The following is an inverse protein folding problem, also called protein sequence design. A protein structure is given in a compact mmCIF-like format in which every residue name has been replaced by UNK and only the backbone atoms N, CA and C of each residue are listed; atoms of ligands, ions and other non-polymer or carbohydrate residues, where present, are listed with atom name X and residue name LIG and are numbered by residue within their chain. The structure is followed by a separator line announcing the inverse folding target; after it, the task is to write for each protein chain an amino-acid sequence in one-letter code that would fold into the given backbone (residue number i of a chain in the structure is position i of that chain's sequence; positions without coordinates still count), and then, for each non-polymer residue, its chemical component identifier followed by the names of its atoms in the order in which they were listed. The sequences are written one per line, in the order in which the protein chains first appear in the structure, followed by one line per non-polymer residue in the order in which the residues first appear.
data_IF_814027205434
#
_entry.id   IF_814027205434
#
_cell.length_a   1.000
_cell.length_b   1.000
_cell.length_c   1.000
_cell.angle_alpha   90.00
_cell.angle_beta   90.00
_cell.angle_gamma   90.00
#
_symmetry.space_group_name_H-M   'P 1'
#
loop_
_entity.id
_entity.type
_entity.pdbx_description
1 polymer ?
#
# COMPACT_ATOMS: atom_id res chain seq x y z
N UNK A 1 -31.43 9.47 14.55
CA UNK A 1 -31.04 8.90 13.41
C UNK A 1 -29.84 7.81 14.24
N UNK A 2 -30.87 6.25 14.36
CA UNK A 2 -30.56 5.25 14.52
C UNK A 2 -29.28 4.46 14.49
N UNK A 3 -28.31 4.68 14.61
CA UNK A 3 -27.17 3.77 14.16
C UNK A 3 -28.08 2.28 14.19
N UNK A 4 -27.76 1.58 12.52
CA UNK A 4 -28.52 0.39 12.45
C UNK A 4 -27.36 -0.67 13.23
N UNK A 5 -27.74 -1.79 13.83
CA UNK A 5 -27.30 -3.03 14.36
C UNK A 5 -26.70 -4.06 13.23
N UNK A 6 -26.19 -3.62 12.22
CA UNK A 6 -25.74 -3.94 11.15
C UNK A 6 -24.22 -3.78 11.16
N UNK A 7 -23.45 -2.96 11.66
CA UNK A 7 -22.63 -1.96 11.94
C UNK A 7 -21.42 -2.97 12.71
N UNK A 8 -21.38 -4.34 12.16
CA UNK A 8 -20.19 -5.14 12.45
C UNK A 8 -19.20 -5.03 11.63
N UNK A 9 -17.85 -5.76 12.13
CA UNK A 9 -16.42 -5.93 11.83
C UNK A 9 -16.65 -6.30 9.97
N UNK A 10 -16.98 -5.43 8.81
CA UNK A 10 -16.90 -5.75 7.43
C UNK A 10 -15.71 -6.52 6.93
N UNK A 11 -15.81 -7.98 6.63
CA UNK A 11 -14.77 -8.47 5.64
C UNK A 11 -14.99 -8.32 4.01
N UNK A 12 -13.33 -8.10 3.79
CA UNK A 12 -12.88 -7.29 2.05
C UNK A 12 -12.10 -8.17 1.86
N UNK A 13 -11.57 -8.30 0.94
CA UNK A 13 -10.07 -8.70 0.10
C UNK A 13 -9.80 -7.39 -0.93
N UNK A 14 -8.75 -7.69 -1.19
CA UNK A 14 -8.04 -6.08 -1.81
C UNK A 14 -7.00 -6.99 -2.66
N UNK A 15 -6.78 -6.01 -3.53
CA UNK A 15 -6.29 -6.62 -4.94
C UNK A 15 -5.06 -4.96 -5.00
N UNK A 16 -3.82 -5.05 -4.54
CA UNK A 16 -3.07 -4.00 -5.06
C UNK A 16 -2.31 -3.78 -6.48
N UNK A 17 -2.27 -2.67 -6.77
CA UNK A 17 -1.63 -2.65 -8.67
C UNK A 17 -0.11 -2.34 -8.12
N UNK A 18 0.69 -2.48 -9.10
CA UNK A 18 1.88 -2.49 -8.56
C UNK A 18 2.27 -0.77 -9.41
N UNK A 19 3.67 -0.45 -9.15
CA UNK A 19 4.45 0.76 -9.68
C UNK A 19 4.45 1.51 -8.70
N UNK A 20 5.35 2.21 -8.76
CA UNK A 20 6.74 3.10 -7.82
C UNK A 20 5.88 4.09 -7.50
N UNK A 21 5.21 5.59 -7.55
CA UNK A 21 4.93 6.50 -6.87
C UNK A 21 3.45 5.69 -6.55
N UNK A 22 2.51 4.77 -7.02
CA UNK A 22 1.46 4.26 -6.89
C UNK A 22 1.46 3.65 -5.74
N UNK A 23 2.46 2.74 -5.57
CA UNK A 23 2.33 1.99 -4.30
C UNK A 23 2.42 2.74 -3.11
N UNK A 24 3.25 3.78 -2.90
CA UNK A 24 3.50 4.84 -1.96
C UNK A 24 2.07 5.48 -1.57
N UNK A 25 1.26 5.89 -2.41
CA UNK A 25 -0.07 6.05 -2.17
C UNK A 25 -0.99 5.24 -1.62
N UNK A 26 -0.91 4.04 -2.11
CA UNK A 26 -1.40 2.51 -1.92
C UNK A 26 -1.22 2.22 -0.37
N UNK A 27 0.14 2.86 0.21
CA UNK A 27 0.33 2.26 1.59
C UNK A 27 -0.51 3.41 1.96
N UNK A 28 -0.44 4.58 1.81
CA UNK A 28 -1.17 5.90 2.96
C UNK A 28 -2.87 5.05 2.83
N UNK A 29 -3.28 4.72 1.40
CA UNK A 29 -4.92 3.78 1.60
C UNK A 29 -4.93 3.20 2.57
N UNK A 30 -3.77 2.07 2.94
CA UNK A 30 -4.31 0.95 3.57
C UNK A 30 -3.84 1.17 5.56
N UNK A 31 -2.77 2.06 5.28
CA UNK A 31 -2.70 2.75 6.84
C UNK A 31 -4.08 3.49 6.69
N UNK A 32 -4.74 4.32 6.25
CA UNK A 32 -6.28 4.76 6.28
C UNK A 32 -7.47 3.07 6.93
N UNK A 33 -7.30 2.48 6.05
CA UNK A 33 -8.22 1.51 5.96
C UNK A 33 -8.20 0.51 7.40
N UNK A 34 -6.40 0.23 7.54
CA UNK A 34 -6.40 -0.55 9.13
C UNK A 34 -6.91 0.35 10.26
N UNK A 35 -6.74 1.88 10.26
CA UNK A 35 -7.03 2.97 11.05
C UNK A 35 -8.63 2.88 11.29
N UNK A 36 -9.34 2.50 10.08
CA UNK A 36 -10.49 2.60 10.27
C UNK A 36 -11.31 1.61 11.40
N UNK A 37 -11.05 0.79 11.81
CA UNK A 37 -11.41 -0.18 12.33
C UNK A 37 -12.76 -1.07 12.00
N UNK A 38 -13.20 -0.67 11.06
CA UNK A 38 -14.62 -0.99 10.88
C UNK A 38 -14.26 -1.98 9.49
N UNK A 39 -13.14 -2.72 8.96
CA UNK A 39 -12.62 -3.37 7.87
C UNK A 39 -11.54 -4.41 8.69
N UNK A 40 -12.19 -5.65 8.24
CA UNK A 40 -11.10 -6.90 7.86
C UNK A 40 -10.62 -7.35 6.86
N UNK A 41 -9.20 -7.51 6.54
CA UNK A 41 -8.93 -7.69 5.01
C UNK A 41 -8.57 -8.86 5.67
N UNK A 42 -9.36 -9.96 4.51
CA UNK A 42 -9.42 -11.26 4.65
C UNK A 42 -8.29 -12.10 3.75
N UNK A 43 -8.59 -11.28 2.58
CA UNK A 43 -7.31 -11.79 1.26
C UNK A 43 -6.27 -10.32 0.90
N UNK A 44 -5.40 -10.63 0.24
CA UNK A 44 -4.71 -9.74 -0.28
C UNK A 44 -4.21 -10.09 -1.46
N UNK A 45 -3.78 -9.70 -2.66
CA UNK A 45 -3.57 -9.34 -3.74
C UNK A 45 -2.87 -8.86 -4.23
N UNK A 46 -1.42 -8.81 -4.90
CA UNK A 46 -0.65 -7.86 -5.33
C UNK A 46 0.43 -8.25 -6.57
N UNK A 47 0.63 -6.70 -7.39
CA UNK A 47 1.76 -7.47 -8.47
C UNK A 47 2.88 -5.85 -8.04
N UNK A 48 4.48 -6.69 -8.10
CA UNK A 48 5.26 -5.17 -7.90
C UNK A 48 5.36 -4.98 -6.91
N UNK A 49 5.17 -3.35 -7.00
CA UNK A 49 5.00 -2.35 -5.54
C UNK A 49 3.85 -2.98 -4.60
N UNK A 50 2.61 -3.20 -5.31
CA UNK A 50 1.73 -4.04 -4.69
C UNK A 50 1.79 -5.45 -4.20
N UNK A 51 2.69 -6.18 -4.88
CA UNK A 51 2.59 -7.45 -4.01
C UNK A 51 3.75 -6.95 -2.73
N UNK A 52 5.02 -6.57 -2.68
CA UNK A 52 5.90 -5.95 -1.88
C UNK A 52 5.14 -5.37 -0.41
N UNK A 53 3.86 -4.29 -0.96
CA UNK A 53 2.83 -3.74 0.34
C UNK A 53 1.77 -4.96 0.35
N UNK A 54 1.87 -6.29 -0.26
CA UNK A 54 0.61 -6.97 0.44
C UNK A 54 1.31 -7.76 1.29
N UNK A 55 3.09 -8.34 0.87
CA UNK A 55 3.66 -9.23 1.93
C UNK A 55 3.83 -8.06 3.22
N UNK A 56 4.07 -7.25 2.87
CA UNK A 56 4.37 -6.35 4.50
C UNK A 56 3.16 -6.12 5.23
N UNK A 57 2.11 -5.89 4.51
CA UNK A 57 0.68 -6.11 5.43
C UNK A 57 0.29 -7.52 5.98
N UNK A 58 0.68 -8.68 5.41
CA UNK A 58 0.47 -9.68 5.89
C UNK A 58 1.11 -10.18 7.17
N UNK A 59 2.56 -9.49 6.68
CA UNK A 59 3.65 -9.78 8.27
C UNK A 59 3.02 -8.78 9.30
N UNK A 60 2.59 -7.33 9.09
CA UNK A 60 2.31 -6.89 10.12
C UNK A 60 1.45 -7.03 11.05
N UNK A 61 0.28 -7.66 10.08
CA UNK A 61 -1.12 -8.31 10.50
C UNK A 61 -1.22 -9.34 11.48
N UNK A 62 -0.07 -10.29 11.12
CA UNK A 62 0.33 -11.41 11.38
C UNK A 62 0.69 -11.48 12.95
N UNK A 63 1.94 -10.13 12.81
CA UNK A 63 2.93 -10.11 14.05
C UNK A 63 2.40 -9.36 15.81
N UNK A 64 1.26 -8.72 15.20
CA UNK A 64 0.20 -7.95 15.89
C UNK A 64 -1.01 -6.64 15.46
N UNK A 65 -1.68 -7.59 14.41
CA UNK A 65 -2.98 -6.54 13.97
C UNK A 65 -2.46 -5.12 13.33
N UNK A 66 -3.11 -4.67 13.11
CA UNK A 66 -3.69 -3.28 12.64
C UNK A 66 -2.54 -2.42 12.75
N UNK A 67 -2.35 -2.25 14.23
CA UNK A 67 -1.39 -1.05 14.50
C UNK A 67 0.06 -1.71 14.23
N UNK A 68 0.64 -3.13 14.36
CA UNK A 68 1.41 -3.36 13.60
C UNK A 68 1.95 -3.52 11.99
N UNK A 69 1.01 -3.84 11.16
CA UNK A 69 0.69 -3.45 10.02
C UNK A 69 0.95 -2.16 9.64
N UNK A 70 1.14 -1.10 10.09
CA UNK A 70 0.99 0.59 9.80
C UNK A 70 2.59 0.53 10.01
N UNK A 71 2.55 -0.05 11.00
CA UNK A 71 4.45 0.55 11.37
C UNK A 71 5.13 -0.43 10.57
N UNK A 72 4.96 -1.71 10.21
CA UNK A 72 5.43 -1.82 9.41
C UNK A 72 5.85 -1.01 7.56
N UNK A 73 4.67 -0.78 7.33
CA UNK A 73 4.32 0.06 6.03
C UNK A 73 5.25 0.79 6.24
N UNK A 74 5.01 1.68 7.41
CA UNK A 74 5.60 3.05 7.85
C UNK A 74 7.35 2.96 7.60
N UNK A 75 7.81 2.09 7.87
CA UNK A 75 9.05 1.49 7.99
C UNK A 75 9.83 1.11 6.25
N UNK A 76 8.64 0.65 6.27
CA UNK A 76 9.19 0.00 4.62
C UNK A 76 9.43 1.21 3.71
N UNK A 77 8.17 2.02 3.62
CA UNK A 77 8.38 2.76 2.64
C UNK A 77 9.49 3.92 3.07
N UNK A 78 9.33 4.10 3.92
CA UNK A 78 10.56 5.06 4.57
C UNK A 78 12.26 4.83 4.80
N UNK A 79 12.16 3.63 4.39
CA UNK A 79 13.52 2.99 3.80
C UNK A 79 13.54 2.94 2.74
N UNK A 80 12.53 2.40 1.96
CA UNK A 80 12.65 2.51 0.21
C UNK A 80 12.95 4.23 0.18
N UNK A 81 12.65 4.94 0.49
CA UNK A 81 12.47 6.71 0.59
C UNK A 81 14.09 7.06 0.16
N UNK A 82 14.82 7.02 1.82
CA UNK A 82 16.29 6.87 2.41
C UNK A 82 16.86 6.04 0.98
N UNK A 83 16.53 4.72 0.92
CA UNK A 83 17.56 4.27 -0.01
C UNK A 83 17.57 4.96 -1.80
N UNK A 84 16.20 5.33 -1.95
CA UNK A 84 15.95 6.08 -3.37
C UNK A 84 16.82 7.60 -3.32
N UNK A 85 16.62 8.23 -2.28
CA UNK A 85 17.69 9.21 -2.14
C UNK A 85 19.22 9.42 -2.30
N UNK A 86 19.43 8.33 -1.77
CA UNK A 86 21.09 7.99 -1.77
C UNK A 86 21.55 7.64 -2.65
N UNK A 87 20.58 7.14 -3.83
CA UNK A 87 20.85 5.94 -5.04
C UNK A 87 21.56 7.13 -6.12
N UNK A 88 23.06 6.64 -6.77
CA UNK A 88 23.64 7.70 -8.31
C UNK A 88 22.93 7.08 -9.36
N UNK A 89 21.52 6.15 -9.27
CA UNK A 89 20.70 6.35 -10.26
C UNK A 89 19.58 6.97 -10.00
N UNK A 90 19.16 8.38 -9.70
CA UNK A 90 18.01 9.11 -9.85
C UNK A 90 18.44 9.02 -11.40
N UNK A 91 16.31 9.14 -11.93
CA UNK A 91 15.96 8.56 -13.45
C UNK A 91 16.68 10.03 -13.78
N UNK A 92 17.37 9.68 -15.00
CA UNK A 92 17.70 10.72 -15.86
C UNK A 92 16.19 11.76 -16.35
N UNK A 93 16.54 12.59 -16.60
CA UNK A 93 15.28 14.49 -17.24
C UNK A 93 14.98 13.18 -18.29
N UNK A 94 16.04 12.29 -19.17
CA UNK A 94 15.09 11.34 -20.34
C UNK A 94 14.02 10.19 -19.97
N UNK A 95 14.09 9.74 -18.57
CA UNK A 95 13.55 8.92 -18.14
C UNK A 95 11.98 9.42 -17.47
N UNK A 96 11.91 10.88 -16.96
CA UNK A 96 10.84 11.24 -16.83
C UNK A 96 10.40 11.95 -18.13
N UNK A 97 10.63 11.89 -19.29
CA UNK A 97 10.32 12.31 -20.67
C UNK A 97 9.59 10.91 -21.49
N UNK A 98 9.90 9.85 -21.17
CA UNK A 98 9.97 8.73 -22.00
C UNK A 98 8.60 8.08 -21.16
N UNK A 99 7.89 8.28 -19.97
CA UNK A 99 6.60 7.75 -19.20
C UNK A 99 5.60 8.29 -19.01
N UNK A 100 5.37 9.10 -20.20
CA UNK A 100 3.85 9.78 -20.18
C UNK A 100 2.76 9.85 -21.94
N UNK A 101 2.03 8.85 -21.71
CA UNK A 101 1.17 8.72 -22.81
C UNK A 101 1.07 8.20 -24.03
N UNK A 102 0.97 7.13 -24.41
CA UNK A 102 -0.23 6.79 -25.82
C UNK A 102 0.92 5.05 -25.98
N UNK A 103 0.16 3.84 -25.78
CA UNK A 103 0.01 2.92 -27.08
C UNK A 103 -1.30 2.22 -26.57
N UNK A 104 -2.47 2.48 -26.75
CA UNK A 104 -3.64 0.94 -27.50
C UNK A 104 -4.55 1.01 -26.30
N UNK A 105 -5.75 1.60 -25.89
CA UNK A 105 -6.89 1.45 -26.67
C UNK A 105 -7.03 3.14 -27.04
#
# INVERSE_FOLDING_TARGET
MTANPQDGIHRINIALQGGGAHGAFTWGVLDRLLEDGRLLIDGISGTSAGAMNAAVLAYGLARGGPPAARAALDEFWRRTSAAAAFSPMQPSWFDRWIGNGGMEW
#
